data_IF_524675962436
#
_entry.id   IF_524675962436
#
_cell.length_a   1.000
_cell.length_b   1.000
_cell.length_c   1.000
_cell.angle_alpha   90.00
_cell.angle_beta   90.00
_cell.angle_gamma   90.00
#
_symmetry.space_group_name_H-M   'P 1'
#
loop_
_entity.id
_entity.type
_entity.pdbx_description
1 polymer ?
#
# COMPACT_ATOMS: atom_id res chain seq x y z
N UNK A 1 -23.48 50.99 -16.35
CA UNK A 1 -22.87 50.03 -17.39
C UNK A 1 -21.70 49.70 -17.37
N UNK A 2 -20.60 50.87 -17.01
CA UNK A 2 -19.24 51.00 -17.21
C UNK A 2 -18.91 50.78 -15.18
N UNK A 3 -19.14 50.50 -14.36
CA UNK A 3 -19.14 50.15 -13.05
C UNK A 3 -19.51 48.51 -13.33
N UNK A 4 -20.09 47.60 -13.98
CA UNK A 4 -20.28 46.64 -13.79
C UNK A 4 -19.68 46.03 -14.57
N UNK A 5 -18.67 46.40 -15.59
CA UNK A 5 -17.81 46.37 -16.63
C UNK A 5 -15.82 46.28 -16.04
N UNK A 6 -15.84 47.72 -14.42
CA UNK A 6 -14.88 47.55 -14.48
C UNK A 6 -14.82 46.78 -12.83
N UNK A 7 -16.17 45.83 -12.30
CA UNK A 7 -16.17 45.23 -10.82
C UNK A 7 -15.56 43.53 -11.96
N UNK A 8 -16.42 43.63 -12.91
CA UNK A 8 -15.56 42.11 -13.72
C UNK A 8 -14.07 41.71 -14.42
N UNK A 9 -13.65 43.33 -14.11
CA UNK A 9 -11.99 42.98 -14.46
C UNK A 9 -11.59 42.88 -13.69
N UNK A 10 -11.70 43.16 -12.34
CA UNK A 10 -11.22 43.82 -11.09
C UNK A 10 -11.34 41.75 -10.43
N UNK A 11 -12.28 41.93 -10.61
CA UNK A 11 -12.83 40.13 -10.16
C UNK A 11 -11.78 39.29 -10.95
N UNK A 12 -11.74 39.01 -12.49
CA UNK A 12 -10.78 38.74 -13.19
C UNK A 12 -9.37 38.64 -12.58
N UNK A 13 -8.93 40.28 -12.28
CA UNK A 13 -7.45 40.00 -12.24
C UNK A 13 -7.10 39.81 -10.81
N UNK A 14 -8.45 39.42 -9.64
CA UNK A 14 -8.02 38.96 -8.35
C UNK A 14 -7.91 37.11 -8.63
N UNK A 15 -8.66 37.12 -9.34
CA UNK A 15 -8.76 35.63 -10.12
C UNK A 15 -7.02 34.91 -10.66
N UNK A 16 -6.44 35.57 -11.45
CA UNK A 16 -5.26 36.04 -11.97
C UNK A 16 -4.26 36.06 -11.43
N UNK A 17 -5.00 36.77 -10.01
CA UNK A 17 -3.45 36.81 -9.05
C UNK A 17 -3.05 36.23 -8.51
N UNK A 18 -4.23 34.76 -8.03
CA UNK A 18 -4.09 33.63 -7.10
C UNK A 18 -3.16 32.76 -8.03
N UNK A 19 -2.82 33.00 -9.04
CA UNK A 19 -2.05 32.06 -9.63
C UNK A 19 -1.03 32.60 -10.46
N UNK A 20 0.07 32.86 -9.62
CA UNK A 20 1.51 33.05 -9.74
C UNK A 20 2.41 32.60 -8.78
N UNK A 21 3.15 32.07 -8.18
CA UNK A 21 4.26 32.07 -8.22
C UNK A 21 4.71 30.65 -8.98
N UNK A 22 4.63 30.71 -10.70
CA UNK A 22 5.15 29.71 -11.05
C UNK A 22 6.69 30.16 -11.17
N UNK A 23 7.57 29.42 -9.91
CA UNK A 23 8.67 29.08 -10.12
C UNK A 23 8.78 27.76 -11.28
N UNK A 24 9.51 27.73 -11.99
CA UNK A 24 8.93 26.78 -12.75
C UNK A 24 9.51 25.20 -12.47
N UNK A 25 8.43 24.25 -11.95
CA UNK A 25 8.49 22.83 -11.57
C UNK A 25 7.36 22.97 -10.28
N UNK A 26 7.52 23.29 -9.32
CA UNK A 26 6.59 23.07 -7.98
C UNK A 26 5.41 23.70 -7.99
N UNK A 27 4.30 23.17 -7.65
CA UNK A 27 3.44 23.32 -7.38
C UNK A 27 2.99 23.27 -6.11
N UNK A 28 2.13 24.93 -5.19
CA UNK A 28 2.16 24.53 -3.50
C UNK A 28 1.11 25.71 -3.37
N UNK A 29 0.18 25.00 -2.94
CA UNK A 29 -1.40 25.54 -2.09
C UNK A 29 -1.58 25.00 -0.88
N UNK A 30 -1.54 26.40 -0.29
CA UNK A 30 -1.90 26.95 0.76
C UNK A 30 -3.81 25.89 0.94
N UNK A 31 -3.69 25.57 2.08
CA UNK A 31 -5.19 25.60 2.55
C UNK A 31 -5.98 26.45 2.07
N UNK A 32 -7.59 26.11 1.87
CA UNK A 32 -8.65 27.44 2.44
C UNK A 32 -8.95 27.66 3.29
N UNK A 33 -8.88 26.94 4.24
CA UNK A 33 -9.11 27.63 5.29
C UNK A 33 -8.09 26.93 6.57
N UNK A 34 -7.69 27.87 7.97
CA UNK A 34 -6.31 27.67 8.63
C UNK A 34 -6.93 27.04 10.25
N UNK A 35 -8.74 26.54 9.99
CA UNK A 35 -9.33 26.39 11.69
C UNK A 35 -8.77 25.16 12.45
N UNK A 36 -8.12 24.63 11.78
CA UNK A 36 -7.74 22.79 12.18
C UNK A 36 -6.76 23.25 13.23
N UNK A 37 -6.47 22.34 14.30
CA UNK A 37 -5.73 21.71 15.30
C UNK A 37 -4.44 21.54 14.89
N UNK A 38 -4.52 20.79 13.59
CA UNK A 38 -3.55 20.00 12.81
C UNK A 38 -3.65 20.17 11.03
N UNK A 39 -3.07 19.71 10.63
CA UNK A 39 -2.71 19.82 8.98
C UNK A 39 -2.69 18.68 8.18
N UNK A 40 -2.72 18.81 7.33
CA UNK A 40 -2.39 17.53 6.10
C UNK A 40 -2.20 17.63 4.70
N UNK A 41 -0.76 17.01 4.61
CA UNK A 41 -0.16 17.24 2.98
C UNK A 41 -0.78 16.11 1.76
N UNK A 42 -1.62 16.66 0.73
CA UNK A 42 -1.65 15.97 -0.35
C UNK A 42 -0.15 16.15 -1.36
N UNK A 43 0.65 14.97 -1.61
CA UNK A 43 1.53 14.91 -2.28
C UNK A 43 1.17 14.17 -3.73
N UNK A 44 1.65 14.92 -4.80
CA UNK A 44 1.74 14.46 -6.13
C UNK A 44 3.33 14.46 -6.99
N UNK A 45 3.25 13.67 -7.93
CA UNK A 45 4.29 14.02 -8.83
C UNK A 45 3.85 14.91 -9.94
N UNK A 46 4.30 15.88 -10.51
CA UNK A 46 3.53 17.03 -11.39
C UNK A 46 3.06 16.71 -12.11
N UNK A 47 3.16 15.24 -13.04
CA UNK A 47 2.54 14.60 -14.37
C UNK A 47 0.93 14.31 -13.79
N UNK A 48 1.18 13.65 -12.42
CA UNK A 48 -0.47 13.13 -11.93
C UNK A 48 -0.94 14.69 -11.19
N UNK A 49 -0.30 15.60 -10.89
CA UNK A 49 -0.99 16.68 -10.88
C UNK A 49 -2.17 17.11 -12.32
N UNK A 50 -1.15 17.51 -12.92
CA UNK A 50 -1.57 17.65 -14.39
C UNK A 50 -3.05 17.11 -14.73
N UNK A 51 -2.83 15.24 -14.70
CA UNK A 51 -3.47 14.80 -14.85
C UNK A 51 -5.23 14.90 -14.43
N UNK A 52 -5.03 14.91 -13.01
CA UNK A 52 -6.13 14.43 -11.95
C UNK A 52 -5.92 15.76 -10.92
N UNK A 53 -5.91 16.96 -11.57
CA UNK A 53 -5.69 17.95 -10.84
C UNK A 53 -7.55 18.05 -10.35
N UNK A 54 -8.41 18.20 -10.98
CA UNK A 54 -9.96 18.53 -10.56
C UNK A 54 -10.14 17.75 -9.42
N UNK A 55 -9.62 16.13 -9.54
CA UNK A 55 -10.19 15.07 -8.51
C UNK A 55 -9.10 15.26 -7.09
N UNK A 56 -7.93 15.67 -7.27
CA UNK A 56 -6.83 15.86 -6.41
C UNK A 56 -7.65 17.52 -5.47
N UNK A 57 -8.08 18.27 -6.44
CA UNK A 57 -9.09 19.55 -5.50
C UNK A 57 -10.01 19.10 -4.47
N UNK A 58 -10.93 18.51 -5.47
CA UNK A 58 -12.11 17.55 -4.83
C UNK A 58 -11.86 16.89 -3.23
N UNK A 59 -10.70 15.93 -3.38
CA UNK A 59 -10.26 15.20 -2.19
C UNK A 59 -9.42 16.26 -1.24
N UNK A 60 -8.64 17.43 -1.63
CA UNK A 60 -8.76 18.37 -0.50
C UNK A 60 -10.11 18.84 -0.06
N UNK A 61 -11.26 19.52 -0.75
CA UNK A 61 -11.93 20.24 -0.43
C UNK A 61 -13.31 19.56 0.70
N UNK A 62 -13.32 18.16 0.65
CA UNK A 62 -13.73 16.74 1.56
C UNK A 62 -13.15 17.04 3.09
N UNK A 63 -11.47 16.50 2.75
CA UNK A 63 -10.86 17.25 3.96
C UNK A 63 -11.02 17.96 4.56
N UNK A 64 -10.93 19.43 4.05
CA UNK A 64 -10.79 20.52 4.62
C UNK A 64 -12.77 20.68 5.07
N UNK A 65 -13.72 20.13 4.62
CA UNK A 65 -14.78 20.38 5.16
C UNK A 65 -14.49 19.65 6.33
N UNK A 66 -13.93 18.61 6.45
CA UNK A 66 -13.61 18.00 8.06
C UNK A 66 -12.56 18.29 9.14
N UNK A 67 -12.79 19.66 8.90
CA UNK A 67 -12.16 20.67 9.70
C UNK A 67 -10.11 19.95 9.31
N UNK A 68 -9.77 19.53 8.68
CA UNK A 68 -8.17 18.66 8.24
C UNK A 68 -8.04 20.05 6.95
N UNK A 69 -7.44 21.40 7.27
CA UNK A 69 -6.46 21.87 6.33
C UNK A 69 -5.26 21.56 5.46
N UNK A 70 -5.48 21.47 4.47
CA UNK A 70 -4.54 20.73 3.42
C UNK A 70 -4.09 21.11 2.67
N UNK A 71 -2.75 21.36 2.31
CA UNK A 71 -1.87 21.85 1.70
C UNK A 71 -1.50 20.73 0.41
N UNK A 72 -1.40 21.28 -0.73
CA UNK A 72 -0.99 20.67 -1.93
C UNK A 72 0.26 20.76 -2.46
N UNK A 73 0.99 19.88 -2.99
CA UNK A 73 2.50 19.92 -3.23
C UNK A 73 2.87 19.25 -4.06
N UNK A 74 2.91 19.64 -5.60
CA UNK A 74 3.37 18.67 -6.29
C UNK A 74 4.68 19.10 -7.33
N UNK A 75 5.47 18.56 -7.28
CA UNK A 75 6.77 18.57 -7.91
C UNK A 75 7.45 17.51 -8.71
N UNK A 76 8.11 17.32 -9.43
CA UNK A 76 9.27 16.76 -10.31
C UNK A 76 10.34 16.21 -9.22
N UNK A 77 9.59 15.20 -8.60
CA UNK A 77 10.83 14.87 -7.19
C UNK A 77 11.86 14.26 -7.90
N UNK A 78 13.26 14.63 -7.29
CA UNK A 78 14.45 14.36 -7.84
C UNK A 78 14.90 13.19 -6.61
N UNK A 79 14.85 13.62 -5.75
CA UNK A 79 15.25 12.90 -4.87
C UNK A 79 14.33 12.87 -3.39
N UNK A 80 14.30 11.77 -2.80
CA UNK A 80 13.22 11.91 -1.70
C UNK A 80 13.27 12.75 -0.63
N UNK A 81 14.98 13.36 -0.49
CA UNK A 81 14.87 14.13 0.71
C UNK A 81 14.16 15.47 0.80
N UNK A 82 13.75 16.14 -0.92
CA UNK A 82 13.16 16.89 -1.10
C UNK A 82 12.12 17.10 -0.35
N UNK A 83 11.42 16.06 -0.61
CA UNK A 83 10.03 16.00 -0.06
C UNK A 83 10.03 15.81 1.73
N UNK A 84 10.74 15.54 2.09
CA UNK A 84 10.96 15.15 3.59
C UNK A 84 11.40 16.18 4.39
N UNK A 85 11.92 17.09 3.43
CA UNK A 85 12.33 18.82 4.13
C UNK A 85 11.12 19.03 3.92
N UNK A 86 10.34 19.01 2.83
CA UNK A 86 9.10 19.75 2.96
C UNK A 86 7.72 19.42 4.12
N UNK A 87 7.94 17.87 4.24
CA UNK A 87 6.95 17.36 5.47
C UNK A 87 7.32 17.91 6.83
N UNK A 88 8.77 17.65 7.08
CA UNK A 88 9.60 17.99 7.86
C UNK A 88 9.06 19.73 8.30
N UNK A 89 9.12 20.61 7.45
CA UNK A 89 9.03 21.93 7.75
C UNK A 89 7.36 22.17 7.80
N UNK A 90 6.39 21.30 7.22
CA UNK A 90 4.97 21.68 7.43
C UNK A 90 4.80 20.89 9.38
N UNK A 91 5.39 20.02 9.26
CA UNK A 91 5.35 19.16 10.78
C UNK A 91 5.83 20.23 12.23
N UNK A 92 7.22 21.16 11.69
CA UNK A 92 7.38 21.82 12.73
C UNK A 92 6.45 23.16 12.88
N UNK A 93 6.36 23.60 11.71
CA UNK A 93 5.17 25.00 11.53
C UNK A 93 3.81 25.21 11.21
N UNK A 94 3.36 23.96 10.67
CA UNK A 94 1.58 24.32 10.75
C UNK A 94 1.10 22.62 11.29
N UNK A 95 1.84 22.01 12.44
CA UNK A 95 1.69 21.10 12.77
C UNK A 95 0.76 19.78 11.91
N UNK A 96 1.43 19.24 11.16
CA UNK A 96 1.30 18.46 10.00
C UNK A 96 0.99 17.00 10.62
N UNK A 97 -0.14 16.48 10.72
CA UNK A 97 -0.14 15.29 11.36
C UNK A 97 -0.27 14.22 10.63
N UNK A 98 -0.18 13.93 8.84
CA UNK A 98 -0.35 12.85 7.89
C UNK A 98 -0.23 13.42 6.61
N UNK A 99 0.40 12.51 5.96
CA UNK A 99 0.44 12.80 4.29
C UNK A 99 -0.19 11.88 3.67
N UNK A 100 -0.71 12.29 2.18
CA UNK A 100 -0.70 11.21 0.75
C UNK A 100 0.13 11.48 -0.28
N UNK A 101 0.40 10.12 -0.73
CA UNK A 101 1.24 10.01 -1.91
C UNK A 101 0.66 9.69 -2.97
N UNK A 102 0.35 10.46 -4.44
CA UNK A 102 -0.09 10.10 -5.05
C UNK A 102 0.51 9.80 -6.37
N UNK A 103 0.19 9.12 -7.12
CA UNK A 103 1.24 8.89 -8.66
C UNK A 103 2.69 8.65 -8.34
N UNK A 104 3.81 9.00 -8.67
CA UNK A 104 5.54 8.44 -8.79
C UNK A 104 5.91 9.14 -8.06
N UNK A 105 6.06 9.20 -6.75
CA UNK A 105 6.63 9.60 -5.74
C UNK A 105 7.68 8.84 -5.06
N UNK A 106 8.84 9.40 -4.97
CA UNK A 106 10.82 8.47 -4.86
C UNK A 106 9.79 7.66 -3.35
N UNK A 107 10.96 6.27 -3.82
CA UNK A 107 10.79 4.97 -2.91
C UNK A 107 11.44 4.71 -2.32
N UNK A 108 12.27 4.96 -1.06
CA UNK A 108 12.82 4.57 0.09
C UNK A 108 12.98 3.34 0.18
N UNK A 109 14.33 2.80 -0.53
CA UNK A 109 14.56 1.26 0.13
C UNK A 109 15.84 1.50 0.91
N UNK A 110 15.26 0.63 2.25
CA UNK A 110 16.21 1.14 3.60
C UNK A 110 16.90 -0.35 3.61
N UNK A 111 18.75 -0.20 3.80
CA UNK A 111 19.18 -1.30 4.09
C UNK A 111 19.75 -1.47 5.52
N UNK A 112 20.43 -2.23 6.43
CA UNK A 112 20.43 -2.35 8.13
C UNK A 112 19.38 -2.03 9.01
N UNK A 113 17.93 -2.10 8.19
CA UNK A 113 17.02 -1.89 9.00
C UNK A 113 15.81 -3.25 9.48
N UNK A 114 16.74 -3.91 8.91
CA UNK A 114 15.69 -5.71 9.04
C UNK A 114 15.56 -5.82 10.43
N UNK A 115 16.29 -5.58 11.32
CA UNK A 115 16.29 -5.69 13.17
C UNK A 115 14.67 -4.78 13.54
N UNK A 116 14.63 -3.85 12.95
CA UNK A 116 12.96 -3.01 12.89
C UNK A 116 11.78 -3.52 12.35
N UNK A 117 12.01 -4.66 12.05
CA UNK A 117 10.91 -5.53 10.58
C UNK A 117 10.57 -6.60 11.27
N UNK A 118 9.18 -6.92 11.29
CA UNK A 118 9.01 -8.28 12.53
C UNK A 118 8.97 -9.98 11.24
N UNK A 119 8.78 -9.70 9.79
CA UNK A 119 9.20 -10.70 9.24
C UNK A 119 9.97 -10.54 7.88
N UNK A 120 11.02 -9.58 7.56
CA UNK A 120 11.86 -9.33 6.58
C UNK A 120 12.55 -9.30 7.09
N UNK A 121 13.80 -10.96 6.50
CA UNK A 121 14.94 -11.20 7.02
C UNK A 121 15.91 -11.93 5.90
N UNK A 122 16.48 -10.93 5.14
CA UNK A 122 17.59 -11.35 3.69
C UNK A 122 18.88 -11.09 4.09
N UNK A 123 19.44 -12.03 3.29
CA UNK A 123 20.83 -11.64 3.05
C UNK A 123 21.65 -10.40 2.58
N UNK A 124 21.73 -9.15 2.92
CA UNK A 124 22.17 -7.83 2.58
C UNK A 124 23.35 -8.10 1.67
N UNK A 125 24.25 -9.16 1.91
CA UNK A 125 25.92 -9.31 1.73
C UNK A 125 25.17 -10.42 0.41
N UNK A 126 24.65 -11.07 0.31
CA UNK A 126 24.69 -12.35 -0.46
C UNK A 126 23.39 -11.70 -1.75
N UNK A 127 21.88 -11.38 -0.88
CA UNK A 127 21.15 -10.88 -1.99
C UNK A 127 21.46 -9.49 -2.78
N UNK A 128 20.23 -9.55 -4.18
CA UNK A 128 20.69 -7.93 -4.77
C UNK A 128 19.80 -6.98 -3.70
N UNK A 129 20.25 -5.56 -3.98
CA UNK A 129 19.70 -4.46 -3.25
C UNK A 129 18.16 -4.53 -3.40
N UNK A 130 17.79 -4.67 -4.15
CA UNK A 130 16.74 -4.74 -4.66
C UNK A 130 15.46 -5.82 -4.11
N UNK A 131 15.74 -6.92 -3.48
CA UNK A 131 15.38 -7.99 -2.59
C UNK A 131 16.08 -7.73 -0.92
N UNK A 132 16.95 -7.38 -1.05
CA UNK A 132 17.45 -7.42 0.61
C UNK A 132 17.12 -5.66 1.22
N UNK A 133 16.58 -4.94 0.79
CA UNK A 133 16.61 -3.71 1.19
C UNK A 133 14.55 -3.33 1.72
N UNK A 134 14.10 -2.65 2.79
CA UNK A 134 13.00 -2.79 2.79
C UNK A 134 12.76 -1.29 1.82
N UNK A 135 11.45 -1.30 1.45
CA UNK A 135 10.69 -0.03 0.73
C UNK A 135 9.81 0.72 2.05
N UNK A 136 10.08 1.63 2.35
CA UNK A 136 9.59 2.06 3.56
C UNK A 136 9.11 3.89 3.52
N UNK A 137 7.97 4.26 3.67
CA UNK A 137 7.87 5.10 4.34
C UNK A 137 8.06 6.09 5.33
N UNK A 138 8.62 5.24 6.43
CA UNK A 138 9.09 5.42 7.55
C UNK A 138 10.67 6.79 7.08
N UNK A 139 11.31 6.73 6.00
CA UNK A 139 11.98 7.78 5.50
C UNK A 139 11.28 9.20 5.83
N UNK A 140 9.61 9.62 5.50
CA UNK A 140 9.13 10.45 5.48
C UNK A 140 8.38 10.75 6.17
N UNK A 141 7.99 9.77 7.21
CA UNK A 141 6.94 10.10 8.14
C UNK A 141 7.63 10.02 9.64
N UNK A 142 8.88 9.54 9.77
CA UNK A 142 9.94 9.80 11.00
C UNK A 142 10.94 10.29 11.03
N UNK A 143 11.00 11.47 11.69
CA UNK A 143 11.93 12.56 11.55
C UNK A 143 13.03 12.58 11.77
N UNK A 144 12.75 11.32 13.24
CA UNK A 144 14.21 11.43 13.90
C UNK A 144 15.35 10.53 13.07
N UNK A 145 15.11 9.78 12.61
CA UNK A 145 15.43 8.61 11.73
C UNK A 145 16.24 9.16 11.01
N UNK A 146 17.77 8.97 10.65
CA UNK A 146 18.84 9.21 9.79
C UNK A 146 19.17 8.07 8.57
N UNK A 147 19.69 8.46 7.69
CA UNK A 147 19.83 7.71 6.36
C UNK A 147 20.80 8.35 5.67
N UNK A 148 21.89 6.80 5.41
CA UNK A 148 23.03 7.50 4.91
C UNK A 148 22.79 6.99 3.32
N UNK A 149 22.62 7.87 2.06
CA UNK A 149 22.30 7.86 1.04
C UNK A 149 23.54 6.67 0.08
N UNK A 150 23.24 5.80 -0.32
CA UNK A 150 23.67 4.81 -1.44
C UNK A 150 23.49 5.33 -3.20
N UNK A 151 22.82 4.71 -3.34
CA UNK A 151 22.46 5.25 -4.78
C UNK A 151 20.91 5.16 -5.07
N UNK A 152 20.46 5.64 -6.43
CA UNK A 152 19.34 5.40 -7.05
C UNK A 152 19.42 4.55 -8.45
N UNK A 153 18.68 3.58 -7.98
CA UNK A 153 18.51 2.20 -8.99
C UNK A 153 18.22 2.99 -10.39
N UNK A 154 19.11 2.29 -11.41
CA UNK A 154 19.30 2.56 -12.49
C UNK A 154 18.03 1.67 -13.61
N UNK A 155 17.68 1.29 -12.81
CA UNK A 155 16.29 0.06 -13.41
C UNK A 155 15.14 0.75 -13.11
N UNK A 156 14.85 1.21 -11.71
CA UNK A 156 13.79 1.37 -11.35
C UNK A 156 13.80 3.13 -10.70
N UNK A 157 14.23 4.13 -11.04
CA UNK A 157 14.95 5.55 -10.98
C UNK A 157 13.83 6.11 -9.89
N UNK A 158 12.29 5.79 -9.75
CA UNK A 158 12.10 5.94 -8.34
C UNK A 158 12.52 5.22 -7.26
N UNK A 159 13.30 4.23 -7.19
CA UNK A 159 13.93 3.45 -5.99
C UNK A 159 15.16 4.30 -5.87
N UNK A 160 15.49 4.71 -4.27
CA UNK A 160 16.45 5.25 -3.78
C UNK A 160 17.09 4.13 -2.72
N UNK A 161 18.51 4.01 -2.93
CA UNK A 161 18.87 2.73 -1.63
C UNK A 161 19.63 3.73 -0.83
N UNK A 162 19.49 3.17 0.61
CA UNK A 162 19.83 3.63 2.00
C UNK A 162 20.20 2.97 3.02
N UNK A 163 21.02 3.27 3.68
CA UNK A 163 21.31 2.74 5.06
C UNK A 163 20.57 3.42 6.08
N UNK A 164 19.88 2.51 7.02
CA UNK A 164 19.77 3.28 8.09
C UNK A 164 21.15 3.51 9.18
N UNK A 165 21.29 4.94 9.30
CA UNK A 165 22.66 5.22 9.67
C UNK A 165 23.08 4.59 11.14
N UNK A 166 23.87 4.33 11.46
CA UNK A 166 24.85 3.40 13.00
C UNK A 166 24.47 4.38 14.36
N UNK A 167 24.19 5.82 13.71
CA UNK A 167 23.98 6.84 14.67
C UNK A 167 22.40 7.16 14.76
N UNK A 168 21.70 6.19 14.32
CA UNK A 168 20.09 6.63 14.07
C UNK A 168 19.72 5.89 15.32
N UNK A 169 18.04 6.59 15.86
CA UNK A 169 17.32 5.95 16.88
C UNK A 169 17.07 4.48 15.94
N UNK A 170 17.03 3.20 16.49
CA UNK A 170 17.09 2.17 16.27
C UNK A 170 15.46 1.37 16.55
N UNK A 171 14.74 2.27 16.93
CA UNK A 171 13.23 2.18 17.50
C UNK A 171 12.30 3.07 15.83
N UNK A 172 11.45 2.34 15.94
CA UNK A 172 10.42 3.50 15.11
C UNK A 172 9.18 4.20 16.05
N UNK A 173 9.26 5.41 15.50
CA UNK A 173 8.26 6.77 16.68
C UNK A 173 7.63 7.68 15.28
N UNK A 174 6.77 7.02 14.40
CA UNK A 174 6.14 8.16 13.37
C UNK A 174 5.64 9.18 13.82
N UNK A 175 5.94 10.19 13.51
CA UNK A 175 5.66 12.23 14.11
C UNK A 175 4.44 12.19 13.05
N UNK A 176 4.26 11.47 11.94
CA UNK A 176 2.98 11.54 11.12
C UNK A 176 2.61 10.26 10.76
N UNK A 177 1.23 10.34 10.11
CA UNK A 177 0.76 8.72 9.20
C UNK A 177 1.02 8.95 7.98
N UNK A 178 1.31 7.98 6.96
CA UNK A 178 1.41 8.27 5.62
C UNK A 178 0.94 7.07 4.67
N UNK A 179 0.35 7.68 3.23
CA UNK A 179 -0.49 6.48 2.69
C UNK A 179 0.10 6.90 1.32
N UNK A 180 -0.28 5.35 0.46
CA UNK A 180 0.20 5.99 -0.87
C UNK A 180 -1.26 5.55 -1.93
N UNK A 181 -1.29 6.19 -3.15
CA UNK A 181 -2.09 6.40 -4.25
C UNK A 181 -1.60 6.24 -5.52
N UNK A 182 -1.22 4.47 -5.04
CA UNK A 182 -0.17 4.69 -6.56
C UNK A 182 -0.73 3.07 -7.65
N UNK A 183 -1.23 3.41 -8.73
CA UNK A 183 -1.78 2.41 -9.32
C UNK A 183 -1.24 1.22 -9.92
N UNK A 184 -1.53 0.06 -9.89
CA UNK A 184 -0.08 -1.13 -10.66
C UNK A 184 -0.52 -0.66 -12.19
N UNK A 185 0.78 -0.62 -12.76
CA UNK A 185 0.90 -0.51 -14.22
C UNK A 185 0.67 -2.13 -14.86
N UNK A 186 -0.56 -2.18 -15.45
CA UNK A 186 -0.92 -3.20 -15.88
C UNK A 186 -1.58 -2.82 -17.50
N UNK A 187 -1.50 -3.74 -18.28
CA UNK A 187 -1.57 -3.63 -19.74
C UNK A 187 -3.19 -3.26 -19.89
N UNK A 188 -3.46 -2.61 -20.89
CA UNK A 188 -4.77 -1.90 -20.71
C UNK A 188 -5.68 -1.09 -20.13
N UNK A 189 -5.05 -0.65 -18.78
CA UNK A 189 -5.45 0.05 -17.91
C UNK A 189 -4.31 1.64 -17.81
N UNK A 190 -5.60 2.74 -18.22
CA UNK A 190 -4.78 3.92 -17.81
C UNK A 190 -4.58 3.74 -15.92
N UNK A 191 -3.26 4.70 -15.60
CA UNK A 191 -2.95 4.94 -14.49
C UNK A 191 -3.54 6.02 -13.95
N UNK A 192 -3.69 7.33 -14.61
CA UNK A 192 -4.30 8.55 -14.43
C UNK A 192 -6.03 8.05 -14.44
N UNK A 193 -6.30 7.41 -14.94
CA UNK A 193 -7.61 7.14 -14.74
C UNK A 193 -7.71 6.27 -13.45
N UNK A 194 -7.17 5.21 -12.92
CA UNK A 194 -7.09 4.71 -11.70
C UNK A 194 -7.81 5.56 -10.55
N UNK A 195 -6.22 6.64 -10.84
CA UNK A 195 -5.76 7.45 -9.81
C UNK A 195 -7.39 8.20 -9.57
N UNK A 196 -7.77 8.95 -10.65
CA UNK A 196 -9.04 10.01 -10.56
C UNK A 196 -9.83 8.77 -10.06
N UNK A 197 -10.71 7.93 -10.40
CA UNK A 197 -11.41 6.27 -10.01
C UNK A 197 -11.47 6.43 -8.60
N UNK A 198 -10.33 6.19 -7.68
CA UNK A 198 -9.64 5.78 -6.46
C UNK A 198 -10.05 7.28 -5.43
N UNK A 199 -9.32 8.41 -6.06
CA UNK A 199 -10.06 9.73 -5.93
C UNK A 199 -11.67 10.25 -5.19
N UNK A 200 -12.38 9.73 -6.76
CA UNK A 200 -13.44 10.45 -6.91
C UNK A 200 -13.95 8.83 -5.36
N UNK A 201 -13.99 7.69 -5.18
CA UNK A 201 -13.90 7.01 -4.52
C UNK A 201 -13.69 7.27 -3.18
N UNK A 202 -12.59 7.55 -2.90
CA UNK A 202 -12.55 8.39 -1.36
C UNK A 202 -13.16 9.81 -0.87
N UNK A 203 -13.46 10.64 -2.42
CA UNK A 203 -14.53 11.71 -1.66
C UNK A 203 -15.95 11.11 -1.41
N UNK A 204 -16.25 10.26 -1.95
CA UNK A 204 -18.08 9.87 -1.55
C UNK A 204 -17.89 9.01 -0.65
N UNK A 205 -16.76 8.55 0.20
CA UNK A 205 -16.36 7.30 0.99
C UNK A 205 -16.70 8.77 2.33
N UNK A 206 -16.06 9.88 2.41
CA UNK A 206 -15.96 11.28 3.13
C UNK A 206 -17.29 11.72 3.22
N UNK A 207 -18.37 11.70 2.29
CA UNK A 207 -19.55 12.42 2.20
C UNK A 207 -20.38 11.62 2.58
N UNK A 208 -20.05 10.05 3.02
CA UNK A 208 -21.38 9.08 3.42
C UNK A 208 -21.28 9.19 4.47
N UNK A 209 -22.62 9.46 5.33
CA UNK A 209 -23.08 9.40 6.72
C UNK A 209 -22.93 8.14 6.86
N UNK A 210 -21.66 7.22 7.14
CA UNK A 210 -21.28 5.84 7.32
C UNK A 210 -20.46 6.00 8.90
N UNK A 211 -20.92 5.35 9.76
CA UNK A 211 -20.19 4.72 11.06
C UNK A 211 -19.16 3.98 10.83
N UNK A 212 -17.92 4.06 10.91
CA UNK A 212 -16.85 3.34 10.52
C UNK A 212 -16.95 1.82 11.73
N UNK A 213 -18.06 1.34 12.04
CA UNK A 213 -18.47 0.33 13.02
C UNK A 213 -18.76 -1.33 12.52
N UNK A 214 -18.39 -1.87 11.26
CA UNK A 214 -18.35 -2.77 10.74
C UNK A 214 -16.79 -3.70 10.16
N UNK A 215 -16.53 -4.60 10.70
CA UNK A 215 -14.81 -4.73 11.14
C UNK A 215 -15.20 -6.30 11.23
N UNK A 216 -14.44 -6.94 10.48
CA UNK A 216 -13.72 -8.26 10.19
C UNK A 216 -12.34 -8.52 10.33
N UNK A 217 -11.95 -8.81 11.70
CA UNK A 217 -9.97 -9.04 11.23
C UNK A 217 -9.97 -10.95 11.04
N UNK A 218 -9.33 -11.24 10.24
CA UNK A 218 -9.14 -12.46 9.83
C UNK A 218 -7.42 -13.09 10.12
N UNK A 219 -7.45 -13.89 10.43
CA UNK A 219 -5.88 -14.65 11.03
C UNK A 219 -5.78 -15.89 10.22
N UNK A 220 -4.80 -15.58 9.03
CA UNK A 220 -4.83 -16.40 8.32
C UNK A 220 -3.37 -17.57 8.96
N UNK A 221 -2.60 -18.71 8.20
CA UNK A 221 -1.59 -19.07 8.69
C UNK A 221 -0.28 -18.33 8.76
N UNK A 222 0.58 -18.33 9.73
CA UNK A 222 1.46 -17.45 10.47
C UNK A 222 1.49 -17.52 11.66
N UNK A 223 2.45 -16.74 12.13
CA UNK A 223 2.64 -16.09 13.27
C UNK A 223 1.80 -16.14 14.43
N UNK A 224 0.52 -15.45 14.25
CA UNK A 224 -0.54 -15.38 15.15
C UNK A 224 -1.58 -16.59 15.38
N UNK A 225 -1.58 -17.31 14.14
CA UNK A 225 -2.58 -18.34 14.15
C UNK A 225 -2.11 -19.66 14.94
N UNK A 226 -0.59 -19.55 14.89
CA UNK A 226 -0.25 -20.71 16.00
C UNK A 226 -0.81 -20.61 17.35
N UNK A 227 -0.45 -19.32 18.10
CA UNK A 227 -0.62 -19.11 19.52
C UNK A 227 -1.89 -18.54 19.27
N UNK A 228 -2.62 -19.06 20.44
CA UNK A 228 -3.99 -18.87 20.78
C UNK A 228 -4.06 -17.31 21.75
N UNK A 229 -2.36 -17.32 22.32
CA UNK A 229 -2.64 -16.29 23.40
C UNK A 229 -2.48 -15.20 22.67
N UNK A 230 -1.25 -14.99 21.29
CA UNK A 230 -0.97 -14.00 20.62
C UNK A 230 -2.55 -13.21 20.03
N UNK A 231 -3.26 -14.17 19.05
CA UNK A 231 -4.13 -13.96 18.54
C UNK A 231 -5.09 -13.33 19.55
N UNK A 232 -5.54 -13.92 20.66
CA UNK A 232 -6.39 -13.31 21.81
C UNK A 232 -6.02 -11.60 22.66
N UNK A 233 -4.47 -11.21 22.40
CA UNK A 233 -3.75 -10.42 22.60
C UNK A 233 -3.75 -9.11 21.63
N UNK A 234 -3.85 -9.91 20.32
CA UNK A 234 -4.23 -8.53 19.32
C UNK A 234 -5.52 -8.26 19.48
N UNK A 235 -6.78 -8.90 19.59
CA UNK A 235 -8.42 -8.89 19.43
C UNK A 235 -8.62 -7.47 20.85
N UNK A 236 -7.72 -8.19 21.73
CA UNK A 236 -7.93 -7.03 22.95
C UNK A 236 -6.60 -5.51 22.67
N UNK A 237 -6.19 -5.44 21.89
CA UNK A 237 -5.66 -4.47 21.44
C UNK A 237 -6.30 -3.62 20.45
N UNK A 238 -6.69 -4.46 19.69
CA UNK A 238 -8.18 -4.05 18.40
C UNK A 238 -9.55 -2.96 19.22
N UNK A 239 -9.73 -3.80 20.24
CA UNK A 239 -10.84 -3.24 20.86
C UNK A 239 -10.50 -2.05 21.78
N UNK A 240 -9.06 -2.02 22.41
CA UNK A 240 -8.96 -0.80 22.82
C UNK A 240 -8.72 0.23 22.09
N UNK A 241 -8.26 0.29 20.66
CA UNK A 241 -8.01 1.02 19.44
C UNK A 241 -9.01 1.66 18.79
N UNK A 242 -10.26 0.47 19.02
CA UNK A 242 -11.30 0.65 17.95
C UNK A 242 -12.71 0.86 19.05
N UNK A 243 -12.74 1.50 20.23
CA UNK A 243 -13.86 1.19 20.69
C UNK A 243 -15.29 1.44 19.98
N UNK A 244 -15.45 2.07 19.25
CA UNK A 244 -16.60 2.69 18.20
C UNK A 244 -17.27 1.40 17.93
N UNK A 245 -16.13 0.61 17.15
CA UNK A 245 -16.68 -0.90 16.68
C UNK A 245 -16.98 -2.10 17.63
N UNK A 246 -16.91 -1.83 18.91
CA UNK A 246 -17.21 -2.84 19.93
C UNK A 246 -17.70 -2.40 20.60
N UNK A 247 -18.86 -1.07 20.72
CA UNK A 247 -19.88 -0.77 21.28
C UNK A 247 -21.18 -1.51 21.22
N UNK A 248 -21.10 -2.21 20.51
CA UNK A 248 -22.34 -2.67 19.86
C UNK A 248 -22.33 -4.30 19.41
N UNK A 249 -22.99 -4.98 20.02
CA UNK A 249 -23.24 -6.81 19.92
C UNK A 249 -23.34 -6.75 17.61
N UNK A 250 -22.29 -7.98 17.47
CA UNK A 250 -22.32 -8.08 15.84
C UNK A 250 -21.44 -7.06 14.99
N UNK A 251 -21.01 -6.08 15.60
CA UNK A 251 -20.10 -4.90 14.52
C UNK A 251 -18.45 -5.73 14.45
N UNK A 252 -18.03 -6.90 15.28
CA UNK A 252 -17.00 -7.11 15.05
C UNK A 252 -16.88 -8.70 14.75
N UNK A 253 -16.28 -8.96 13.69
CA UNK A 253 -16.17 -10.52 13.28
C UNK A 253 -14.98 -11.39 13.28
N UNK A 254 -14.57 -11.66 14.34
CA UNK A 254 -12.77 -12.73 14.31
C UNK A 254 -13.22 -13.95 13.61
N UNK A 255 -12.13 -13.68 12.34
CA UNK A 255 -11.73 -15.39 11.60
C UNK A 255 -10.71 -15.64 11.94
N UNK A 256 -10.75 -17.11 11.88
CA UNK A 256 -9.13 -17.83 11.91
C UNK A 256 -9.78 -18.81 11.05
N UNK A 257 -8.22 -19.47 10.65
CA UNK A 257 -8.34 -20.41 9.53
C UNK A 257 -8.52 -21.54 9.91
N UNK A 258 -8.03 -21.63 11.33
CA UNK A 258 -8.72 -23.20 11.90
C UNK A 258 -10.20 -22.91 12.63
N UNK A 259 -11.00 -22.52 12.36
CA UNK A 259 -12.40 -22.66 12.73
C UNK A 259 -13.35 -22.77 11.84
N UNK A 260 -12.62 -23.04 10.77
CA UNK A 260 -13.71 -23.37 9.03
C UNK A 260 -12.92 -23.87 8.20
N UNK A 261 -13.74 -25.09 7.93
CA UNK A 261 -13.49 -25.76 6.87
C UNK A 261 -12.77 -25.55 5.30
N UNK A 262 -13.76 -24.13 5.16
CA UNK A 262 -13.19 -23.47 3.91
C UNK A 262 -13.06 -21.98 4.04
N UNK A 263 -12.20 -21.66 4.93
CA UNK A 263 -11.49 -20.32 4.98
C UNK A 263 -11.95 -19.24 3.93
N UNK A 264 -11.50 -19.52 2.83
CA UNK A 264 -11.34 -18.60 1.47
C UNK A 264 -12.64 -18.33 1.13
N UNK A 265 -13.63 -18.88 0.87
CA UNK A 265 -15.08 -18.66 0.75
C UNK A 265 -15.85 -17.91 1.75
N UNK A 266 -15.27 -18.13 2.97
CA UNK A 266 -15.56 -17.00 4.39
C UNK A 266 -15.15 -15.88 4.05
N UNK A 267 -13.94 -16.01 3.85
CA UNK A 267 -13.29 -14.94 3.41
C UNK A 267 -13.23 -13.25 2.15
N UNK A 268 -14.30 -14.22 1.48
CA UNK A 268 -14.67 -13.52 0.36
C UNK A 268 -16.32 -13.25 0.29
N UNK A 269 -16.71 -14.07 1.17
CA UNK A 269 -18.25 -13.89 1.52
C UNK A 269 -18.11 -12.45 2.58
N UNK A 270 -17.07 -12.37 3.34
CA UNK A 270 -16.80 -10.97 3.89
C UNK A 270 -16.65 -10.18 3.52
N UNK A 271 -15.70 -10.24 2.16
CA UNK A 271 -15.06 -8.99 1.72
C UNK A 271 -16.22 -8.29 0.88
N UNK A 272 -17.01 -8.95 0.64
CA UNK A 272 -18.42 -8.77 -0.24
C UNK A 272 -19.07 -8.24 0.23
N UNK A 273 -19.73 -8.10 1.70
CA UNK A 273 -20.45 -7.64 2.26
C UNK A 273 -20.31 -5.50 1.94
N UNK A 274 -21.66 -5.09 1.61
CA UNK A 274 -21.97 -4.02 1.14
C UNK A 274 -21.84 -2.62 2.62
N UNK A 275 -21.94 -3.62 3.81
CA UNK A 275 -22.19 -2.29 5.02
C UNK A 275 -20.37 -2.80 5.61
N UNK A 276 -19.29 -3.36 5.32
CA UNK A 276 -18.54 -3.94 5.60
C UNK A 276 -17.00 -2.51 5.67
N UNK A 277 -16.83 -1.86 7.13
CA UNK A 277 -15.58 -0.95 6.80
C UNK A 277 -14.42 -1.18 6.61
N UNK A 278 -14.22 -1.82 7.25
CA UNK A 278 -12.87 -2.69 7.25
C UNK A 278 -12.41 -3.95 8.10
N UNK A 279 -11.66 -4.62 6.73
CA UNK A 279 -11.16 -5.81 7.07
C UNK A 279 -9.30 -5.29 7.39
N UNK A 280 -8.88 -6.69 8.39
CA UNK A 280 -7.73 -6.65 8.94
C UNK A 280 -7.14 -8.20 8.62
N UNK A 281 -6.54 -8.30 8.25
CA UNK A 281 -5.81 -9.58 7.49
C UNK A 281 -3.98 -9.32 8.00
N UNK A 282 -3.91 -10.55 9.01
CA UNK A 282 -2.73 -10.85 9.80
C UNK A 282 -2.85 -12.79 9.38
N UNK A 283 -1.50 -12.48 8.56
CA UNK A 283 -1.35 -13.86 7.65
C UNK A 283 0.13 -13.98 6.84
N UNK A 284 0.92 -14.86 6.96
CA UNK A 284 1.87 -14.90 5.42
C UNK A 284 1.38 -14.69 4.08
N UNK A 285 2.09 -13.74 3.60
CA UNK A 285 1.54 -12.96 2.22
C UNK A 285 3.18 -13.36 1.38
N UNK A 286 2.83 -13.33 -0.20
CA UNK A 286 3.62 -13.27 -1.16
C UNK A 286 3.40 -12.16 -2.22
N UNK A 287 3.91 -11.54 -2.84
CA UNK A 287 3.66 -10.57 -3.69
C UNK A 287 2.71 -10.68 -4.45
N UNK A 288 2.02 -11.75 -4.64
CA UNK A 288 0.73 -12.47 -5.64
C UNK A 288 0.26 -13.21 -4.46
N UNK A 289 -0.19 -13.18 -3.36
CA UNK A 289 -0.70 -14.87 -2.67
C UNK A 289 -0.65 -14.20 -1.36
N UNK A 290 -1.77 -14.26 -0.65
CA UNK A 290 -2.04 -14.64 0.73
C UNK A 290 -1.97 -15.91 1.24
N UNK A 291 -1.89 -16.58 2.37
CA UNK A 291 -1.89 -17.49 2.87
C UNK A 291 -2.94 -17.66 3.95
N UNK A 292 -4.53 -17.81 3.43
CA UNK A 292 -5.29 -17.86 3.96
C UNK A 292 -5.43 -19.08 5.32
N UNK A 293 -4.85 -20.20 4.48
CA UNK A 293 -5.04 -21.80 5.47
C UNK A 293 -3.77 -22.45 5.01
N UNK A 294 -3.00 -23.32 5.82
CA UNK A 294 -1.80 -24.18 5.86
C UNK A 294 -1.99 -25.16 4.65
N UNK A 295 -3.36 -25.20 4.52
CA UNK A 295 -3.73 -26.82 3.86
C UNK A 295 -4.81 -26.38 2.94
N UNK A 296 -5.22 -26.40 1.62
CA UNK A 296 -6.16 -26.09 1.29
C UNK A 296 -7.44 -27.26 1.36
N UNK A 297 -8.07 -26.13 1.68
CA UNK A 297 -9.72 -26.80 1.89
C UNK A 297 -10.45 -27.40 1.28
N UNK A 298 -10.13 -28.68 0.34
CA UNK A 298 -11.16 -28.83 -0.04
C UNK A 298 -11.49 -30.46 -0.04
N UNK A 299 -12.48 -30.53 -0.07
CA UNK A 299 -13.17 -32.30 0.09
C UNK A 299 -12.92 -33.06 -1.36
N UNK A 300 -13.18 -32.32 -2.84
CA UNK A 300 -12.90 -32.87 -3.85
C UNK A 300 -11.61 -32.59 -4.38
N UNK A 301 -10.60 -33.85 -4.32
CA UNK A 301 -9.99 -34.81 -4.74
C UNK A 301 -9.64 -33.93 -5.74
N UNK A 302 -9.59 -33.54 -6.80
CA UNK A 302 -9.69 -32.85 -8.60
C UNK A 302 -9.75 -31.97 -8.36
N UNK A 303 -9.93 -31.42 -7.00
CA UNK A 303 -10.04 -29.72 -7.09
C UNK A 303 -8.70 -29.26 -6.29
N UNK A 304 -8.78 -30.01 -5.32
CA UNK A 304 -7.02 -29.95 -4.57
C UNK A 304 -6.51 -30.42 -5.08
N UNK A 305 -6.11 -31.43 -6.06
CA UNK A 305 -5.07 -31.83 -7.14
C UNK A 305 -4.81 -30.75 -8.04
N UNK A 306 -5.67 -29.74 -8.76
CA UNK A 306 -5.52 -28.57 -9.54
C UNK A 306 -5.04 -27.36 -8.52
N UNK A 307 -5.14 -27.03 -7.26
CA UNK A 307 -4.72 -26.16 -6.04
C UNK A 307 -3.20 -26.81 -6.17
N UNK A 308 -2.92 -27.90 -6.09
CA UNK A 308 -1.88 -28.05 -6.00
C UNK A 308 -0.32 -28.09 -7.00
N UNK A 309 -1.24 -28.65 -7.97
CA UNK A 309 -0.57 -28.20 -9.43
C UNK A 309 -0.31 -26.96 -9.60
N UNK A 310 -1.16 -25.84 -9.31
CA UNK A 310 -0.98 -24.29 -9.13
C UNK A 310 0.32 -24.08 -8.46
N UNK A 311 0.26 -24.73 -7.33
CA UNK A 311 0.82 -24.04 -6.62
C UNK A 311 2.83 -24.32 -6.72
N UNK A 312 2.78 -25.70 -7.71
CA UNK A 312 3.71 -26.23 -7.88
C UNK A 312 4.50 -25.26 -9.13
N UNK A 313 3.57 -24.68 -9.90
CA UNK A 313 3.91 -23.68 -11.04
C UNK A 313 4.15 -22.70 -11.07
N UNK A 314 3.00 -21.71 -9.54
CA UNK A 314 4.16 -20.36 -9.07
C UNK A 314 5.24 -20.54 -8.21
N UNK A 315 5.64 -21.79 -7.64
CA UNK A 315 7.20 -21.86 -7.48
C UNK A 315 8.04 -21.79 -8.66
N UNK A 316 8.27 -22.71 -9.41
CA UNK A 316 8.42 -22.91 -10.49
C UNK A 316 8.96 -21.87 -10.77
N UNK A 317 7.75 -20.83 -11.37
CA UNK A 317 8.00 -19.48 -11.66
C UNK A 317 8.91 -18.50 -10.97
N UNK A 318 8.86 -18.61 -9.25
CA UNK A 318 9.70 -17.78 -8.85
C UNK A 318 11.00 -18.54 -8.76
N UNK A 319 11.40 -19.88 -9.25
CA UNK A 319 12.62 -20.66 -8.76
C UNK A 319 13.32 -20.10 -10.39
N UNK A 320 12.29 -20.24 -11.38
CA UNK A 320 12.89 -19.46 -12.75
C UNK A 320 13.28 -18.33 -12.64
N UNK A 321 13.01 -17.42 -12.36
CA UNK A 321 13.39 -15.90 -11.75
C UNK A 321 14.84 -15.40 -11.13
N UNK A 322 14.42 -16.52 -9.88
CA UNK A 322 15.91 -17.00 -9.17
C UNK A 322 17.39 -17.46 -10.11
N UNK A 323 17.09 -17.66 -10.97
CA UNK A 323 18.40 -18.66 -11.41
C UNK A 323 18.14 -19.80 -11.14
N UNK A 324 17.40 -20.60 -10.35
CA UNK A 324 17.53 -21.82 -9.72
C UNK A 324 17.17 -22.77 -10.73
N UNK A 325 17.96 -23.82 -10.25
CA UNK A 325 17.41 -25.52 -11.06
C UNK A 325 16.36 -25.63 -10.53
N UNK A 326 15.01 -25.44 -11.02
CA UNK A 326 13.86 -25.64 -10.43
C UNK A 326 13.54 -27.12 -10.94
N UNK A 327 13.96 -27.91 -11.56
CA UNK A 327 13.18 -29.66 -11.77
C UNK A 327 14.23 -30.35 -10.86
N UNK A 328 15.20 -30.16 -10.35
CA UNK A 328 15.79 -30.76 -9.54
C UNK A 328 14.75 -30.43 -7.81
N UNK A 329 14.48 -28.92 -7.86
CA UNK A 329 13.68 -29.14 -6.80
C UNK A 329 12.27 -29.48 -6.87
N UNK A 330 11.20 -29.21 -7.80
CA UNK A 330 10.23 -29.80 -8.41
C UNK A 330 10.28 -31.15 -7.77
N UNK A 331 11.16 -32.38 -8.34
CA UNK A 331 10.85 -33.71 -8.39
C UNK A 331 11.19 -33.81 -7.09
N UNK A 332 11.80 -33.34 -6.10
CA UNK A 332 11.55 -33.44 -4.43
C UNK A 332 10.23 -32.99 -3.96
N UNK A 333 9.85 -31.52 -4.49
CA UNK A 333 8.61 -31.24 -3.73
C UNK A 333 7.29 -31.95 -4.19
N UNK A 334 7.22 -32.90 -5.65
CA UNK A 334 6.32 -33.88 -6.31
C UNK A 334 6.46 -34.92 -5.02
N UNK A 335 7.60 -35.47 -4.70
CA UNK A 335 8.25 -36.66 -3.58
C UNK A 335 7.65 -35.99 -1.93
N UNK A 336 7.12 -35.08 -1.83
CA UNK A 336 6.89 -34.17 -0.60
C UNK A 336 5.19 -34.32 -0.58
N UNK A 337 4.93 -33.75 -1.16
CA UNK A 337 3.37 -33.58 -1.67
C UNK A 337 2.71 -35.02 -2.59
N UNK A 338 3.66 -35.98 -2.68
CA UNK A 338 2.83 -37.43 -3.54
C UNK A 338 1.77 -36.55 -4.54
N UNK A 339 2.34 -35.57 -5.15
CA UNK A 339 2.03 -35.30 -6.56
C UNK A 339 2.40 -36.08 -7.78
N UNK A 340 1.55 -36.49 -8.61
CA UNK A 340 1.97 -37.27 -9.68
C UNK A 340 2.63 -36.32 -10.56
N UNK A 341 3.70 -36.59 -11.19
CA UNK A 341 4.83 -35.61 -11.94
C UNK A 341 4.45 -35.86 -13.30
N UNK A 342 3.57 -36.86 -13.78
CA UNK A 342 3.32 -37.03 -15.56
C UNK A 342 2.91 -35.88 -16.19
N UNK A 343 1.60 -34.59 -15.53
CA UNK A 343 1.34 -33.75 -16.05
C UNK A 343 2.22 -32.53 -16.90
N UNK A 344 3.32 -32.33 -16.29
CA UNK A 344 4.38 -31.64 -16.31
C UNK A 344 5.71 -32.23 -17.40
N UNK A 345 5.55 -33.51 -17.29
CA UNK A 345 6.77 -34.25 -18.03
C UNK A 345 6.34 -33.84 -19.67
N UNK A 346 7.39 -32.92 -20.52
CA UNK A 346 7.10 -32.88 -21.63
C UNK A 346 6.35 -31.41 -21.81
N UNK A 347 6.23 -30.62 -20.60
CA UNK A 347 5.64 -28.90 -20.90
C UNK A 347 7.39 -28.25 -20.86
N UNK A 348 7.58 -27.77 -21.95
CA UNK A 348 8.29 -26.57 -21.67
C UNK A 348 8.47 -25.52 -20.51
N UNK A 349 9.59 -24.92 -19.82
CA UNK A 349 9.08 -23.77 -18.75
C UNK A 349 8.62 -22.54 -19.39
N UNK A 350 8.95 -21.95 -20.76
CA UNK A 350 8.13 -21.32 -21.23
C UNK A 350 6.84 -21.07 -21.91
N UNK A 351 6.60 -22.88 -21.55
CA UNK A 351 4.90 -23.19 -22.03
C UNK A 351 4.11 -23.01 -20.54
N UNK A 352 5.06 -23.81 -19.46
CA UNK A 352 4.46 -23.41 -18.02
C UNK A 352 4.23 -21.72 -17.01
N UNK A 353 5.35 -20.96 -17.33
CA UNK A 353 5.34 -19.59 -17.63
C UNK A 353 4.32 -18.84 -18.51
N UNK A 354 4.16 -19.31 -19.28
CA UNK A 354 2.99 -18.65 -20.15
C UNK A 354 1.58 -18.78 -19.76
N UNK A 355 1.08 -20.10 -19.11
CA UNK A 355 0.02 -20.55 -18.39
C UNK A 355 -0.07 -19.99 -17.49
N UNK A 356 0.58 -19.30 -16.75
CA UNK A 356 0.15 -19.14 -15.14
C UNK A 356 0.11 -17.38 -15.42
N UNK A 357 0.61 -16.68 -16.53
CA UNK A 357 0.41 -15.07 -17.14
C UNK A 357 -1.13 -14.99 -17.36
N UNK A 358 -1.95 -16.27 -18.31
CA UNK A 358 -3.49 -15.61 -17.93
C UNK A 358 -4.41 -15.71 -16.92
N UNK A 359 -3.73 -16.59 -15.81
CA UNK A 359 -4.54 -16.44 -14.53
C UNK A 359 -4.31 -15.57 -13.76
N UNK A 360 -3.43 -14.92 -13.57
CA UNK A 360 -3.00 -13.68 -12.85
C UNK A 360 -3.74 -12.49 -12.51
N UNK A 361 -5.22 -12.51 -13.99
CA UNK A 361 -5.56 -10.93 -14.98
C UNK A 361 -7.05 -10.59 -13.78
N UNK A 362 -7.08 -11.98 -13.03
CA UNK A 362 -8.57 -12.43 -12.87
C UNK A 362 -8.43 -12.13 -10.72
N UNK A 363 -7.75 -11.87 -10.04
CA UNK A 363 -7.75 -11.72 -9.04
C UNK A 363 -6.88 -10.01 -8.53
N UNK A 364 -7.77 -9.20 -8.71
CA UNK A 364 -7.46 -8.04 -8.50
C UNK A 364 -9.11 -7.67 -7.96
#
# INVERSE_FOLDING_TARGET
MIEYMMCYKLMSLIVALMVATISWGQIWMEPLHTTGKTSFAIVADLTTWQKCQAEILRYRDVLEAEQLPSYIVADRWKHPEQLREILLKLYNEQHLEGAVFIGDIPIPMIRKAQHMTSAFKMDEKKDPMIRSSVPSDRFYDDFDLKFDFLKQDSLNPLMFYYNLSAVSPQDIRCDIYTGRIKPVISEGLDKYQQIRDYLSKAVAAHQEANRLDQFVSYTGEGSYSNSLTAWRAEQMILREQLPGVFDRENNARFMRYSMWDYPKDDVITALKREDLDMMIFHEHGLPHRQYLSAVPSTHDYEQHMEILKREVRLKLRQDAEDGKDFRKRMCKWSEDFQVDTSWWTGITDTQMIRQDSLVNVHMG
#
